data_IF_054738707288
#
_entry.id   IF_054738707288
#
_cell.length_a   1.000
_cell.length_b   1.000
_cell.length_c   1.000
_cell.angle_alpha   90.00
_cell.angle_beta   90.00
_cell.angle_gamma   90.00
#
_symmetry.space_group_name_H-M   'P 1'
#
loop_
_entity.id
_entity.type
_entity.pdbx_description
1 polymer ?
#
# COMPACT_ATOMS: atom_id res chain seq x y z
N UNK A 1 -18.87 9.98 0.41
CA UNK A 1 -17.90 8.62 1.36
C UNK A 1 -17.67 7.71 0.15
N UNK A 2 -16.26 7.59 0.34
CA UNK A 2 -15.71 6.73 -0.73
C UNK A 2 -15.83 5.31 -0.30
N UNK A 3 -16.12 4.29 -0.99
CA UNK A 3 -16.18 3.17 -1.06
C UNK A 3 -14.61 2.70 -1.74
N UNK A 4 -13.95 1.61 -0.73
CA UNK A 4 -12.48 1.19 -1.35
C UNK A 4 -13.38 -0.79 -1.42
N UNK A 5 -12.64 -0.93 -2.83
CA UNK A 5 -12.90 -2.09 -3.75
C UNK A 5 -12.06 -2.48 -4.75
N UNK A 6 -11.94 -3.48 -4.66
CA UNK A 6 -10.95 -4.57 -6.01
C UNK A 6 -11.21 -3.59 -7.24
N UNK A 7 -10.18 -3.32 -7.92
CA UNK A 7 -10.04 -2.93 -9.41
C UNK A 7 -10.85 -3.85 -10.29
N UNK A 8 -11.44 -3.44 -11.23
CA UNK A 8 -12.20 -4.30 -11.96
C UNK A 8 -12.16 -3.62 -13.42
N UNK A 9 -12.11 -4.50 -14.46
CA UNK A 9 -12.79 -4.07 -16.08
C UNK A 9 -13.07 -2.49 -15.95
N UNK A 10 -14.37 -2.16 -15.44
CA UNK A 10 -15.32 -1.51 -15.21
C UNK A 10 -15.10 -0.15 -14.53
N UNK A 11 -13.83 -0.05 -13.99
CA UNK A 11 -13.83 1.52 -13.14
C UNK A 11 -12.72 2.09 -14.48
N UNK A 12 -13.05 3.08 -14.58
CA UNK A 12 -12.65 4.49 -15.10
C UNK A 12 -11.01 4.87 -15.20
N UNK A 13 -10.37 3.77 -14.98
CA UNK A 13 -8.37 4.05 -15.08
C UNK A 13 -8.04 5.25 -15.50
N UNK A 14 -8.44 5.78 -16.77
CA UNK A 14 -7.89 6.92 -18.20
C UNK A 14 -7.99 8.08 -17.58
N UNK A 15 -9.14 8.65 -16.53
CA UNK A 15 -9.24 9.74 -15.80
C UNK A 15 -7.80 10.27 -14.55
N UNK A 16 -7.74 8.89 -13.99
CA UNK A 16 -6.96 9.24 -12.80
C UNK A 16 -6.05 9.95 -13.17
N UNK A 17 -5.51 10.90 -12.47
CA UNK A 17 -4.19 11.84 -11.99
C UNK A 17 -3.40 12.24 -10.94
N UNK A 18 -2.37 11.33 -10.47
CA UNK A 18 -2.38 11.70 -8.85
C UNK A 18 -1.19 12.58 -8.90
N UNK A 19 -0.95 13.13 -10.47
CA UNK A 19 0.51 13.82 -10.78
C UNK A 19 1.63 13.59 -10.32
N UNK A 20 1.95 12.45 -10.26
CA UNK A 20 2.98 11.46 -10.63
C UNK A 20 2.38 10.45 -11.66
N UNK A 21 3.94 10.75 -12.98
CA UNK A 21 3.47 10.16 -14.08
C UNK A 21 3.97 8.77 -13.94
N UNK A 22 4.46 7.54 -13.02
CA UNK A 22 4.90 6.67 -12.81
C UNK A 22 3.56 5.56 -12.43
N UNK A 23 2.80 6.47 -11.16
CA UNK A 23 1.56 6.01 -10.61
C UNK A 23 0.67 5.86 -11.39
N UNK A 24 0.55 7.00 -12.39
CA UNK A 24 -0.61 7.06 -13.36
C UNK A 24 -0.86 5.96 -14.18
N UNK A 25 0.76 6.02 -14.66
CA UNK A 25 0.79 4.61 -15.35
C UNK A 25 0.43 3.55 -15.06
N UNK A 26 1.14 2.90 -13.61
CA UNK A 26 0.76 1.37 -13.54
C UNK A 26 -0.66 1.14 -13.39
N UNK A 27 -1.49 2.37 -12.86
CA UNK A 27 -3.17 1.99 -12.81
C UNK A 27 -3.59 2.03 -14.05
N UNK A 28 -3.03 2.99 -14.96
CA UNK A 28 -3.67 2.20 -16.43
C UNK A 28 -3.50 1.21 -17.13
N UNK A 29 -2.15 0.79 -16.90
CA UNK A 29 -1.51 -0.41 -17.93
C UNK A 29 -1.17 -1.63 -17.15
N UNK A 30 -0.42 -1.47 -15.90
CA UNK A 30 -0.21 -2.74 -15.41
C UNK A 30 -1.27 -3.34 -14.29
N UNK A 31 -1.43 -2.66 -13.39
CA UNK A 31 -2.79 -2.82 -12.19
C UNK A 31 -3.48 -4.46 -12.34
N UNK A 32 -4.17 -4.21 -13.87
CA UNK A 32 -5.27 -5.24 -13.95
C UNK A 32 -4.64 -6.58 -13.95
N UNK A 33 -3.27 -6.48 -15.16
CA UNK A 33 -2.67 -7.43 -15.83
C UNK A 33 -1.79 -8.29 -14.39
N UNK A 34 -0.92 -7.17 -13.75
CA UNK A 34 -0.59 -8.00 -12.47
C UNK A 34 -1.56 -8.78 -11.77
N UNK A 35 -2.31 -8.23 -11.25
CA UNK A 35 -3.64 -8.72 -10.37
C UNK A 35 -3.82 -10.39 -10.93
N UNK A 36 -3.98 -10.35 -12.26
CA UNK A 36 -4.28 -11.41 -13.34
C UNK A 36 -2.96 -12.26 -13.08
N UNK A 37 -2.54 -11.90 -13.03
CA UNK A 37 -1.19 -13.07 -12.82
C UNK A 37 -0.65 -13.25 -11.50
N UNK A 38 -1.59 -12.87 -10.32
CA UNK A 38 -1.15 -12.97 -9.49
C UNK A 38 0.22 -12.35 -8.69
N UNK A 39 0.58 -11.33 -9.10
CA UNK A 39 1.80 -10.24 -8.98
C UNK A 39 1.42 -9.25 -7.84
N UNK A 40 -0.10 -8.97 -7.79
CA UNK A 40 -0.32 -8.20 -6.55
C UNK A 40 -1.69 -7.77 -6.65
N UNK A 41 -2.07 -7.31 -5.89
CA UNK A 41 -3.89 -6.98 -5.73
C UNK A 41 -3.54 -5.72 -5.35
N UNK A 42 -5.02 -4.55 -6.69
CA UNK A 42 -4.96 -3.22 -6.52
C UNK A 42 -6.44 -3.01 -6.30
N UNK A 43 -6.59 -2.16 -5.60
CA UNK A 43 -7.88 -1.95 -4.57
C UNK A 43 -7.78 0.07 -4.83
N UNK A 44 -9.18 0.13 -4.92
CA UNK A 44 -9.39 1.23 -5.47
C UNK A 44 -10.57 2.07 -5.04
N UNK A 45 -10.93 3.13 -4.53
CA UNK A 45 -11.56 4.42 -3.70
C UNK A 45 -12.11 4.86 -4.95
N UNK A 46 -14.14 4.31 -4.96
CA UNK A 46 -14.96 4.89 -5.77
C UNK A 46 -15.88 6.13 -4.93
N UNK A 47 -16.74 6.46 -5.35
CA UNK A 47 -17.78 7.15 -4.90
C UNK A 47 -18.76 6.14 -5.37
N UNK A 48 -20.18 6.31 -4.26
CA UNK A 48 -21.13 5.12 -4.82
C UNK A 48 -21.33 5.19 -5.87
N UNK A 49 -22.20 4.04 -6.72
CA UNK A 49 -22.59 4.45 -8.47
C UNK A 49 -21.86 5.33 -9.27
N UNK A 50 -20.56 5.72 -9.07
CA UNK A 50 -19.40 6.25 -10.05
C UNK A 50 -18.21 5.23 -10.28
N UNK A 51 -17.88 5.20 -11.29
CA UNK A 51 -16.27 3.97 -11.99
C UNK A 51 -15.12 5.14 -11.63
N UNK A 52 -15.13 6.00 -11.70
CA UNK A 52 -14.19 7.10 -11.38
C UNK A 52 -13.23 6.87 -10.22
N UNK A 53 -11.96 6.54 -10.49
CA UNK A 53 -11.05 6.03 -9.58
C UNK A 53 -10.54 7.56 -8.53
N UNK A 54 -10.57 8.08 -7.12
CA UNK A 54 -9.97 8.65 -6.44
C UNK A 54 -8.87 8.08 -5.99
N UNK A 55 -8.76 7.21 -5.98
CA UNK A 55 -7.20 6.96 -4.96
C UNK A 55 -6.59 5.18 -5.25
N UNK A 56 -5.58 4.61 -5.18
CA UNK A 56 -5.65 3.35 -5.37
C UNK A 56 -4.47 2.97 -3.98
N UNK A 57 -4.36 1.54 -4.03
CA UNK A 57 -3.06 1.22 -3.24
C UNK A 57 -2.78 -0.22 -3.86
N UNK A 58 -1.45 -0.67 -3.71
CA UNK A 58 -1.26 -1.95 -4.19
C UNK A 58 -0.33 -2.97 -3.49
N UNK A 59 -1.04 -4.20 -3.04
CA UNK A 59 -0.58 -4.75 -2.10
C UNK A 59 0.23 -6.29 -3.12
N UNK A 60 1.69 -6.76 -2.25
CA UNK A 60 1.57 -7.94 -2.63
C UNK A 60 2.81 -8.34 -1.64
N UNK A 61 3.24 -10.00 -1.83
CA UNK A 61 4.30 -10.69 -0.98
C UNK A 61 5.49 -10.50 -1.07
N UNK A 62 6.30 -10.35 -0.25
CA UNK A 62 7.74 -9.79 -0.67
C UNK A 62 8.63 -10.65 0.51
N UNK A 63 9.74 -10.26 0.78
CA UNK A 63 10.90 -10.08 2.01
C UNK A 63 12.09 -9.20 2.10
N UNK A 64 12.42 -9.01 3.45
CA UNK A 64 13.12 -8.18 3.63
C UNK A 64 14.68 -9.03 4.35
N UNK A 65 15.74 -8.38 4.03
CA UNK A 65 17.12 -8.96 4.95
C UNK A 65 16.67 -8.74 6.40
N UNK A 66 16.81 -9.87 7.30
CA UNK A 66 17.15 -9.52 8.80
C UNK A 66 18.06 -8.65 9.15
N UNK A 67 18.93 -8.44 8.34
CA UNK A 67 19.61 -7.29 8.79
C UNK A 67 19.47 -5.91 8.26
N UNK A 68 18.33 -5.83 8.48
CA UNK A 68 17.76 -4.63 8.12
C UNK A 68 16.86 -4.48 8.87
N UNK A 69 16.66 -4.96 9.70
CA UNK A 69 15.71 -4.79 11.00
C UNK A 69 16.23 -4.60 12.14
N UNK A 70 15.90 -4.22 12.90
CA UNK A 70 16.52 -3.89 14.39
C UNK A 70 16.20 -4.39 15.45
N UNK A 71 15.14 -5.49 15.35
CA UNK A 71 15.04 -6.74 16.15
C UNK A 71 15.80 -7.75 15.64
N UNK A 72 15.91 -8.81 17.00
CA UNK A 72 16.86 -9.85 16.80
C UNK A 72 15.59 -10.89 16.14
N UNK A 73 16.18 -10.94 15.03
CA UNK A 73 15.71 -12.33 13.85
C UNK A 73 16.28 -13.55 13.50
N UNK A 74 15.54 -14.38 13.26
CA UNK A 74 16.65 -15.51 12.36
C UNK A 74 17.12 -15.08 11.19
N UNK A 75 18.32 -15.84 11.22
CA UNK A 75 19.10 -15.59 9.69
C UNK A 75 18.54 -16.02 8.44
N UNK A 76 17.34 -15.46 7.96
CA UNK A 76 17.22 -15.65 6.55
C UNK A 76 16.27 -14.89 6.30
N UNK A 77 15.49 -14.69 5.12
CA UNK A 77 14.98 -13.61 4.41
C UNK A 77 12.98 -13.37 5.58
N UNK A 78 13.00 -11.89 5.84
CA UNK A 78 11.49 -11.99 6.66
C UNK A 78 10.27 -11.83 5.50
N UNK A 79 9.43 -12.75 6.09
CA UNK A 79 8.08 -12.20 5.43
C UNK A 79 7.42 -11.19 5.36
N UNK A 80 6.69 -9.91 4.53
CA UNK A 80 6.50 -8.87 4.89
C UNK A 80 5.19 -8.85 3.76
N UNK A 81 4.57 -8.13 3.81
CA UNK A 81 3.67 -7.58 2.98
C UNK A 81 4.01 -6.35 2.60
N UNK A 82 3.98 -6.08 0.93
CA UNK A 82 4.42 -4.28 0.38
C UNK A 82 3.45 -3.86 0.34
N UNK A 83 3.44 -2.86 0.78
CA UNK A 83 2.14 -1.61 0.23
C UNK A 83 3.06 -0.48 -0.84
N UNK A 84 3.02 -1.52 -2.11
CA UNK A 84 3.60 -1.10 -3.06
C UNK A 84 3.63 0.67 -3.86
N UNK A 85 1.69 0.60 -3.72
CA UNK A 85 1.94 2.00 -4.47
C UNK A 85 0.61 2.71 -3.39
N UNK A 86 0.70 3.24 -3.07
CA UNK A 86 -0.82 4.49 -2.50
C UNK A 86 -0.53 5.81 -3.25
N UNK A 87 -2.02 6.24 -3.65
CA UNK A 87 -1.82 7.38 -4.33
C UNK A 87 -2.75 7.95 -4.39
N UNK A 88 -3.62 8.88 -4.36
CA UNK A 88 -4.28 9.79 -4.55
C UNK A 88 -5.02 10.70 -5.61
N UNK A 89 -5.77 11.01 -6.67
CA UNK A 89 -5.99 11.67 -7.20
C UNK A 89 -5.93 13.41 -7.07
N UNK A 90 -6.10 14.38 -7.75
CA UNK A 90 -5.65 15.52 -7.47
C UNK A 90 -7.02 16.17 -7.17
N UNK A 91 -7.75 15.70 -7.43
CA UNK A 91 -9.36 15.89 -7.05
C UNK A 91 -9.67 15.78 -6.05
N UNK A 92 -9.01 14.71 -5.08
CA UNK A 92 -9.30 14.37 -4.14
C UNK A 92 -8.24 14.82 -2.72
N UNK A 93 -7.25 15.27 -3.27
CA UNK A 93 -6.48 15.61 -2.05
C UNK A 93 -6.84 16.27 -0.74
N UNK A 94 -6.34 16.02 0.32
CA UNK A 94 -6.50 17.06 1.38
C UNK A 94 -8.00 16.37 2.31
N UNK A 95 -8.30 15.42 1.49
CA UNK A 95 -9.91 14.57 1.90
C UNK A 95 -9.40 13.78 3.06
N UNK A 96 -8.65 13.31 3.17
CA UNK A 96 -8.54 12.18 4.50
C UNK A 96 -8.38 11.14 4.05
N UNK A 97 -8.33 10.52 2.47
CA UNK A 97 -8.44 9.35 1.63
C UNK A 97 -7.13 8.72 1.49
N UNK A 98 -5.87 9.36 1.36
CA UNK A 98 -5.32 8.46 1.64
C UNK A 98 -4.62 8.07 3.23
N UNK A 99 -5.50 8.55 4.45
CA UNK A 99 -5.44 7.80 5.43
C UNK A 99 -6.12 6.68 5.62
N UNK A 100 -7.53 6.96 5.10
CA UNK A 100 -8.80 6.14 4.54
C UNK A 100 -8.14 4.57 3.75
N UNK A 101 -7.15 4.78 2.52
CA UNK A 101 -6.34 4.03 1.80
C UNK A 101 -5.44 3.25 2.60
N UNK A 102 -4.64 3.99 3.38
CA UNK A 102 -3.56 3.28 4.57
C UNK A 102 -4.01 2.15 5.46
N UNK A 103 -5.20 2.41 6.38
CA UNK A 103 -6.08 2.29 7.16
C UNK A 103 -6.59 0.62 6.34
N UNK A 104 -7.40 0.64 5.53
CA UNK A 104 -7.84 -0.24 4.46
C UNK A 104 -6.84 -1.65 4.09
N UNK A 105 -5.71 -0.84 3.69
CA UNK A 105 -4.45 -1.68 3.25
C UNK A 105 -4.25 -2.43 4.68
N UNK A 106 -4.11 -1.84 5.93
CA UNK A 106 -3.65 -2.49 7.05
C UNK A 106 -4.40 -3.28 7.66
N UNK A 107 -5.48 -3.22 7.56
CA UNK A 107 -6.64 -4.30 7.69
C UNK A 107 -6.42 -5.59 6.80
N UNK A 108 -6.77 -5.26 5.42
CA UNK A 108 -6.49 -6.02 5.00
C UNK A 108 -5.35 -7.17 4.74
N UNK A 109 -4.25 -6.70 5.03
CA UNK A 109 -2.82 -7.23 5.66
C UNK A 109 -2.92 -8.21 6.76
N UNK A 110 -3.69 -7.30 7.95
CA UNK A 110 -3.79 -8.35 9.19
C UNK A 110 -4.68 -9.07 9.20
N UNK A 111 -5.70 -9.47 8.45
CA UNK A 111 -6.88 -10.54 8.07
C UNK A 111 -5.60 -11.62 7.85
N UNK A 112 -4.97 -11.37 6.27
CA UNK A 112 -4.00 -12.01 5.82
C UNK A 112 -3.24 -12.61 6.96
N UNK A 113 -2.53 -12.11 7.25
CA UNK A 113 -1.40 -12.16 8.46
C UNK A 113 -2.22 -13.76 9.81
N UNK A 114 -3.28 -13.91 9.60
CA UNK A 114 -4.00 -14.68 10.65
C UNK A 114 -3.86 -16.26 9.84
N UNK A 115 -3.45 -15.95 8.57
CA UNK A 115 -2.99 -17.35 7.48
C UNK A 115 -2.28 -17.92 7.26
N UNK A 116 -1.33 -16.26 6.91
CA UNK A 116 0.12 -16.65 5.69
C UNK A 116 0.90 -15.91 7.24
N UNK A 117 2.16 -16.17 7.34
CA UNK A 117 3.29 -15.68 7.92
C UNK A 117 3.68 -14.43 6.85
N UNK A 118 3.40 -13.09 7.93
CA UNK A 118 3.59 -11.65 7.81
C UNK A 118 4.64 -11.17 8.83
N UNK A 119 5.18 -10.81 8.93
CA UNK A 119 6.42 -10.25 10.17
C UNK A 119 6.00 -8.44 9.73
N UNK A 120 5.67 -8.04 8.75
CA UNK A 120 5.34 -6.31 8.75
C UNK A 120 5.00 -6.33 7.60
N UNK A 121 4.38 -5.06 7.39
CA UNK A 121 3.98 -4.01 6.17
C UNK A 121 5.39 -3.32 6.28
N UNK A 122 5.86 -3.78 4.66
CA UNK A 122 7.03 -3.18 4.10
C UNK A 122 6.26 -1.59 3.02
N UNK A 123 7.20 -0.55 2.77
CA UNK A 123 7.01 0.59 2.16
C UNK A 123 8.08 1.44 1.85
N UNK A 124 8.40 1.55 0.75
CA UNK A 124 9.25 2.84 -0.17
C UNK A 124 8.57 3.80 0.23
N UNK A 125 8.75 4.78 0.59
CA UNK A 125 8.27 6.37 0.51
C UNK A 125 8.90 6.45 -0.69
N UNK A 126 7.86 7.56 -1.67
CA UNK A 126 8.08 7.88 -2.99
C UNK A 126 9.04 9.31 -2.36
N UNK A 127 9.16 10.51 -1.92
CA UNK A 127 9.61 11.56 -1.37
C UNK A 127 9.44 11.81 0.17
N UNK A 128 9.93 12.97 0.39
CA UNK A 128 9.76 13.02 1.98
C UNK A 128 8.76 13.56 2.36
N UNK A 129 7.32 13.80 1.49
CA UNK A 129 6.40 14.26 2.10
C UNK A 129 5.37 12.49 2.05
N UNK A 130 5.80 11.43 1.14
CA UNK A 130 5.36 10.37 1.77
C UNK A 130 5.83 9.88 2.55
N UNK A 131 7.29 9.79 2.90
CA UNK A 131 7.67 9.25 4.10
C UNK A 131 7.21 9.73 5.31
N UNK A 132 7.08 11.46 5.34
CA UNK A 132 6.25 11.91 6.50
C UNK A 132 4.95 11.31 6.99
N UNK A 133 4.53 11.05 5.55
CA UNK A 133 2.94 10.54 6.03
C UNK A 133 3.13 9.20 6.95
N UNK A 134 4.04 8.11 6.15
CA UNK A 134 4.30 6.83 6.65
C UNK A 134 4.80 6.87 8.07
N UNK A 135 5.75 7.46 8.36
CA UNK A 135 6.14 8.09 10.07
C UNK A 135 5.19 8.10 11.08
N UNK A 136 4.29 9.21 10.54
CA UNK A 136 2.91 9.64 11.55
C UNK A 136 2.20 8.61 12.04
N UNK A 137 2.18 7.17 11.23
CA UNK A 137 1.47 6.21 11.78
C UNK A 137 2.18 5.15 12.18
N UNK A 138 3.52 5.66 12.54
CA UNK A 138 4.66 4.43 13.62
C UNK A 138 5.31 3.94 12.34
N UNK A 139 5.33 3.65 11.05
CA UNK A 139 6.71 3.36 10.31
C UNK A 139 7.91 3.71 10.33
N UNK A 140 8.81 2.73 11.00
CA UNK A 140 10.36 2.77 11.13
C UNK A 140 11.23 2.54 9.55
N UNK A 141 11.93 3.44 9.89
CA UNK A 141 13.48 3.31 8.46
C UNK A 141 13.99 1.90 8.95
N UNK A 142 13.91 1.34 7.87
CA UNK A 142 15.08 -0.10 7.39
C UNK A 142 16.66 0.29 7.40
N UNK A 143 17.40 -0.45 8.03
CA UNK A 143 18.98 0.09 7.66
C UNK A 143 19.57 0.32 6.17
N UNK A 144 18.92 0.06 5.65
CA UNK A 144 19.47 0.06 3.87
C UNK A 144 19.29 1.40 3.29
N UNK A 145 17.97 2.26 3.53
CA UNK A 145 17.41 3.15 2.73
C UNK A 145 16.71 3.78 3.88
N UNK A 146 16.73 5.19 4.19
CA UNK A 146 16.13 6.39 5.04
C UNK A 146 14.44 5.91 4.50
N UNK A 147 13.99 5.83 3.20
CA UNK A 147 12.51 5.86 2.60
C UNK A 147 12.41 4.06 2.18
N UNK A 148 13.42 3.40 2.88
CA UNK A 148 12.41 2.33 3.15
C UNK A 148 11.98 2.00 4.45
N UNK A 149 10.35 1.76 4.85
CA UNK A 149 9.78 1.69 5.91
C UNK A 149 9.69 0.40 5.89
N UNK A 150 8.94 0.31 7.36
CA UNK A 150 8.39 -0.86 8.17
C UNK A 150 7.53 -0.51 9.01
N UNK A 151 6.55 -1.63 9.73
CA UNK A 151 5.62 -1.52 10.14
C UNK A 151 5.35 -3.05 10.75
N UNK A 152 5.62 -2.99 11.90
CA UNK A 152 5.62 -4.66 12.77
C UNK A 152 4.00 -5.03 12.51
N UNK A 153 3.99 -6.15 12.38
CA UNK A 153 2.04 -6.84 12.43
C UNK A 153 1.91 -6.88 13.92
N UNK A 154 2.76 -6.74 14.83
CA UNK A 154 2.22 -7.23 16.19
C UNK A 154 1.52 -5.25 16.36
N UNK A 155 2.15 -4.33 15.60
CA UNK A 155 1.86 -3.13 15.88
C UNK A 155 0.67 -2.74 14.89
N UNK A 156 0.04 -3.38 14.02
CA UNK A 156 -0.77 -2.76 13.05
C UNK A 156 -2.15 -3.74 13.73
N UNK A 157 -1.87 -4.91 14.21
CA UNK A 157 -2.95 -5.92 15.09
C UNK A 157 -3.59 -4.90 16.43
N UNK A 158 -2.86 -4.34 16.73
CA UNK A 158 -3.56 -2.79 17.94
C UNK A 158 -4.59 -2.09 17.36
N UNK A 159 -4.49 -1.71 16.01
CA UNK A 159 -4.96 -0.64 15.70
C UNK A 159 -6.92 -1.47 15.29
N UNK A 160 -6.61 -3.00 15.29
CA UNK A 160 -8.24 -3.30 15.00
C UNK A 160 -8.64 -4.36 16.10
#
# INVERSE_FOLDING_TARGET
MYKIESLSPTHDRDAFDCEEESLNDFLKRFARQNSEKGLGRTFIAVLPEENKIYGYYTISSGAVSFANLTENLPRYPIPVAHLRRLAIDKTAKGQGLGKALLIDALRRIAEVSEQLGIYAVEVYALNEAAKNFYLKFGFTELKDDPFHLYLPMKIVRRLF
#
